data_IF_393243697762
#
_entry.id   IF_393243697762
#
_cell.length_a   1.000
_cell.length_b   1.000
_cell.length_c   1.000
_cell.angle_alpha   90.00
_cell.angle_beta   90.00
_cell.angle_gamma   90.00
#
_symmetry.space_group_name_H-M   'P 1'
#
loop_
_entity.id
_entity.type
_entity.pdbx_description
1 polymer ?
#
# COMPACT_ATOMS: atom_id res chain seq x y z
N UNK A 1 -3.40 5.23 -34.33
CA UNK A 1 -3.41 5.72 -32.95
C UNK A 1 -4.84 6.12 -32.72
N UNK A 2 -5.35 5.28 -32.07
CA UNK A 2 -6.92 5.82 -31.16
C UNK A 2 -6.31 6.90 -30.48
N UNK A 3 -7.12 8.07 -30.55
CA UNK A 3 -6.96 8.84 -29.96
C UNK A 3 -7.83 8.11 -28.56
N UNK A 4 -7.15 8.84 -27.54
CA UNK A 4 -7.15 8.54 -25.93
C UNK A 4 -8.86 8.78 -25.43
N UNK A 5 -9.40 7.57 -24.87
CA UNK A 5 -11.01 8.25 -24.53
C UNK A 5 -10.47 9.05 -23.17
N UNK A 6 -11.56 10.31 -23.19
CA UNK A 6 -11.91 11.21 -22.13
C UNK A 6 -11.38 10.71 -20.79
N UNK A 7 -11.81 9.72 -20.79
CA UNK A 7 -11.02 8.98 -18.97
C UNK A 7 -9.84 8.16 -19.17
N UNK A 8 -9.25 7.95 -20.10
CA UNK A 8 -7.87 7.85 -19.82
C UNK A 8 -6.97 9.09 -19.79
N UNK A 9 -7.38 9.95 -20.26
CA UNK A 9 -6.47 11.63 -20.47
C UNK A 9 -7.11 11.73 -18.64
N UNK A 10 -8.37 11.76 -18.06
CA UNK A 10 -8.39 11.96 -16.53
C UNK A 10 -7.56 10.59 -15.79
N UNK A 11 -7.50 10.07 -16.13
CA UNK A 11 -6.79 8.37 -15.20
C UNK A 11 -5.40 9.04 -15.53
N UNK A 12 -4.75 9.37 -16.34
CA UNK A 12 -3.04 9.91 -16.79
C UNK A 12 -2.72 10.82 -15.79
N UNK A 13 -4.00 12.38 -15.93
CA UNK A 13 -3.60 13.68 -15.37
C UNK A 13 -3.82 13.24 -13.53
N UNK A 14 -4.49 12.30 -13.00
CA UNK A 14 -4.92 11.89 -11.67
C UNK A 14 -3.80 11.43 -11.11
N UNK A 15 -3.00 10.55 -12.00
CA UNK A 15 -1.85 9.78 -11.01
C UNK A 15 -0.76 10.76 -11.10
N UNK A 16 -0.23 11.32 -12.45
CA UNK A 16 1.18 11.87 -12.70
C UNK A 16 1.09 13.54 -12.06
N UNK A 17 0.00 14.35 -11.75
CA UNK A 17 -0.72 15.56 -11.56
C UNK A 17 -0.96 15.57 -10.04
N UNK A 18 -1.93 14.58 -10.23
CA UNK A 18 -2.75 15.22 -8.92
C UNK A 18 -2.22 14.13 -7.90
N UNK A 19 -1.75 12.80 -8.02
CA UNK A 19 -1.49 12.27 -6.68
C UNK A 19 0.21 12.80 -6.40
N UNK A 20 1.11 12.70 -7.77
CA UNK A 20 2.34 13.10 -7.78
C UNK A 20 2.48 14.22 -7.65
N UNK A 21 2.58 15.35 -8.00
CA UNK A 21 2.60 16.66 -8.16
C UNK A 21 1.78 17.34 -6.92
N UNK A 22 0.46 17.62 -6.94
CA UNK A 22 -0.21 18.48 -6.02
C UNK A 22 -0.46 17.51 -4.57
N UNK A 23 -0.23 16.16 -4.69
CA UNK A 23 -0.82 16.15 -2.92
C UNK A 23 0.74 15.34 -2.60
N UNK A 24 1.80 15.21 -3.49
CA UNK A 24 3.09 14.86 -3.02
C UNK A 24 2.90 13.14 -2.42
N UNK A 25 2.18 12.12 -3.16
CA UNK A 25 2.16 11.13 -1.96
C UNK A 25 3.07 9.89 -2.83
N UNK A 26 3.28 9.33 -1.11
CA UNK A 26 4.67 8.14 -1.47
C UNK A 26 4.04 7.28 -2.74
N UNK A 27 5.63 6.54 -3.41
CA UNK A 27 4.98 5.25 -4.54
C UNK A 27 4.51 4.22 -4.23
N UNK A 28 4.57 3.89 -2.81
CA UNK A 28 3.38 2.80 -2.41
C UNK A 28 2.11 3.56 -2.11
N UNK A 29 2.16 4.49 -1.86
CA UNK A 29 0.01 4.46 -1.46
C UNK A 29 -0.54 4.98 -3.68
N UNK A 30 0.32 5.40 -3.91
CA UNK A 30 0.27 5.98 -5.18
C UNK A 30 -0.25 3.98 -6.16
N UNK A 31 0.35 3.37 -5.51
CA UNK A 31 0.48 1.72 -6.10
C UNK A 31 -0.80 1.20 -5.92
N UNK A 32 -1.06 1.93 -4.65
CA UNK A 32 -2.35 0.69 -4.06
C UNK A 32 -3.75 1.51 -4.62
N UNK A 33 -3.24 3.14 -5.01
CA UNK A 33 -4.50 3.77 -5.77
C UNK A 33 -4.96 3.01 -6.83
N UNK A 34 -3.39 2.71 -7.94
CA UNK A 34 -3.39 2.32 -9.15
C UNK A 34 -4.12 1.05 -9.04
N UNK A 35 -4.22 -0.18 -8.19
CA UNK A 35 -4.77 -1.16 -8.13
C UNK A 35 -6.09 -1.48 -8.08
N UNK A 36 -6.53 -0.02 -6.71
CA UNK A 36 -7.83 0.02 -6.35
C UNK A 36 -8.88 0.58 -8.02
N UNK A 37 -8.13 1.62 -8.62
CA UNK A 37 -8.92 2.33 -9.55
C UNK A 37 -8.72 0.79 -10.73
N UNK A 38 -7.75 0.34 -11.21
CA UNK A 38 -7.91 -0.61 -11.85
C UNK A 38 -8.44 -1.77 -12.14
N UNK A 39 -8.66 -2.36 -10.56
CA UNK A 39 -9.73 -3.21 -10.58
C UNK A 39 -11.16 -2.69 -10.44
N UNK A 40 -11.33 -1.45 -10.68
CA UNK A 40 -13.09 -0.81 -10.15
C UNK A 40 -12.90 -0.89 -11.74
N UNK A 41 -11.90 -0.01 -12.63
CA UNK A 41 -12.59 -0.63 -14.03
C UNK A 41 -12.53 -1.66 -14.72
N UNK A 42 -11.98 -3.01 -14.86
CA UNK A 42 -12.25 -3.88 -15.26
C UNK A 42 -13.22 -4.50 -14.77
N UNK A 43 -13.84 -4.30 -13.25
CA UNK A 43 -15.19 -4.48 -12.87
C UNK A 43 -16.23 -3.83 -13.54
N UNK A 44 -15.89 -2.77 -13.94
CA UNK A 44 -16.93 -1.52 -14.99
C UNK A 44 -17.18 -2.28 -15.74
N UNK A 45 -16.10 -2.52 -16.98
CA UNK A 45 -16.04 -3.31 -18.36
C UNK A 45 -16.69 -4.35 -18.33
N UNK A 46 -16.49 -5.17 -17.02
CA UNK A 46 -17.17 -6.46 -17.21
C UNK A 46 -18.48 -6.20 -17.02
N UNK A 47 -19.24 -5.45 -15.88
CA UNK A 47 -20.65 -4.96 -16.03
C UNK A 47 -20.92 -4.36 -17.14
N UNK A 48 -20.67 -4.25 -17.66
CA UNK A 48 -21.08 -3.21 -18.98
C UNK A 48 -20.87 -3.95 -20.05
N UNK A 49 -20.09 -5.42 -20.02
CA UNK A 49 -19.96 -6.34 -21.09
C UNK A 49 -18.95 -5.19 -22.37
N UNK A 50 -18.02 -4.38 -21.94
CA UNK A 50 -17.26 -3.91 -22.93
C UNK A 50 -15.98 -3.95 -23.20
N UNK A 51 -15.22 -3.09 -23.99
CA UNK A 51 -13.82 -3.15 -23.42
C UNK A 51 -13.14 -2.06 -22.36
N UNK A 52 -12.19 -2.08 -21.68
CA UNK A 52 -11.89 -0.76 -20.98
C UNK A 52 -11.36 0.49 -21.75
N UNK A 53 -11.16 0.52 -23.05
CA UNK A 53 -11.11 1.48 -23.97
C UNK A 53 -12.66 2.30 -24.22
N UNK A 54 -13.57 1.78 -23.82
CA UNK A 54 -14.60 1.75 -24.42
C UNK A 54 -15.76 2.61 -22.89
N UNK A 55 -14.49 2.50 -21.87
CA UNK A 55 -15.21 3.25 -20.66
C UNK A 55 -15.24 4.67 -20.67
N UNK A 56 -15.93 5.14 -20.67
CA UNK A 56 -16.16 7.02 -20.47
C UNK A 56 -16.38 7.24 -18.88
N UNK A 57 -16.59 8.57 -18.57
CA UNK A 57 -16.35 9.07 -17.34
C UNK A 57 -18.05 8.92 -16.83
N UNK A 58 -18.90 8.95 -18.02
CA UNK A 58 -20.49 8.91 -17.44
C UNK A 58 -20.41 7.38 -16.29
N UNK A 59 -19.29 6.42 -17.08
CA UNK A 59 -19.50 4.80 -16.48
C UNK A 59 -19.42 4.82 -15.35
N UNK A 60 -18.69 6.03 -14.45
CA UNK A 60 -18.07 6.13 -12.98
C UNK A 60 -18.94 6.70 -12.34
N UNK A 61 -20.11 5.38 -11.98
CA UNK A 61 -21.02 6.13 -10.98
C UNK A 61 -21.06 5.05 -9.41
N UNK A 62 -21.77 5.95 -8.51
CA UNK A 62 -21.41 5.61 -6.98
C UNK A 62 -22.22 3.81 -6.83
N UNK A 63 -23.36 4.28 -7.90
CA UNK A 63 -23.68 2.32 -8.03
C UNK A 63 -22.90 1.64 -8.16
N UNK A 64 -22.21 1.78 -9.22
CA UNK A 64 -21.04 0.59 -9.56
C UNK A 64 -20.06 0.36 -8.51
N UNK A 65 -19.85 1.41 -7.66
CA UNK A 65 -18.88 1.51 -6.55
C UNK A 65 -19.44 0.93 -5.50
N UNK A 66 -20.77 1.06 -5.14
CA UNK A 66 -21.30 0.00 -4.34
C UNK A 66 -20.76 -1.59 -4.83
N UNK A 67 -21.72 -1.97 -5.99
CA UNK A 67 -21.80 -3.52 -6.47
C UNK A 67 -20.45 -3.72 -6.55
N UNK A 68 -19.49 -2.71 -6.93
CA UNK A 68 -17.33 -3.42 -6.99
C UNK A 68 -17.44 -3.45 -5.37
N UNK A 69 -17.83 -2.70 -4.42
CA UNK A 69 -17.44 -3.13 -3.17
C UNK A 69 -17.98 -4.12 -2.47
N UNK A 70 -19.58 -4.80 -3.04
CA UNK A 70 -19.43 -6.02 -2.57
C UNK A 70 -19.20 -6.96 -3.40
N UNK A 71 -18.56 -7.31 -4.87
CA UNK A 71 -18.00 -7.80 -5.27
C UNK A 71 -16.49 -8.43 -4.77
N UNK A 72 -16.33 -7.13 -4.36
CA UNK A 72 -14.66 -7.52 -3.56
C UNK A 72 -15.00 -8.44 -2.60
N UNK A 73 -15.92 -8.48 -1.07
CA UNK A 73 -16.24 -8.71 -0.25
C UNK A 73 -16.45 -10.24 -0.80
N UNK A 74 -17.65 -10.56 -1.88
CA UNK A 74 -18.33 -11.84 -2.00
C UNK A 74 -17.79 -12.85 -2.57
N UNK A 75 -17.27 -12.29 -3.94
CA UNK A 75 -16.44 -13.02 -5.09
C UNK A 75 -15.06 -13.36 -5.01
N UNK A 76 -14.27 -11.97 -4.03
CA UNK A 76 -12.81 -12.13 -4.06
C UNK A 76 -12.56 -12.24 -2.43
N UNK A 77 -13.55 -12.43 -1.78
CA UNK A 77 -13.11 -12.67 -0.42
C UNK A 77 -12.56 -11.39 0.11
N UNK A 78 -12.40 -10.71 -0.43
CA UNK A 78 -11.49 -8.79 0.54
C UNK A 78 -11.76 -9.16 1.72
N UNK A 79 -11.03 -8.78 2.53
CA UNK A 79 -11.31 -8.49 4.20
C UNK A 79 -11.90 -6.80 4.32
N UNK A 80 -12.57 -6.55 5.23
CA UNK A 80 -13.26 -5.68 5.34
C UNK A 80 -11.96 -4.20 5.25
N UNK A 81 -10.59 -4.56 5.77
CA UNK A 81 -10.03 -3.46 5.90
C UNK A 81 -9.20 -3.26 3.96
N UNK A 82 -9.16 -4.07 3.54
CA UNK A 82 -8.67 -4.35 1.94
C UNK A 82 -10.18 -3.35 1.08
N UNK A 83 -11.59 -3.95 1.36
CA UNK A 83 -12.24 -3.19 0.95
C UNK A 83 -12.20 -1.64 1.09
N UNK A 84 -12.14 -1.20 2.69
CA UNK A 84 -12.19 0.43 3.06
C UNK A 84 -10.81 1.41 2.34
N UNK A 85 -9.50 0.55 2.17
CA UNK A 85 -8.37 0.93 1.35
C UNK A 85 -8.86 0.96 0.12
N UNK A 86 -9.74 0.03 -0.55
CA UNK A 86 -10.21 0.80 -2.31
C UNK A 86 -11.31 2.03 -2.35
N UNK A 87 -12.00 1.94 -1.27
CA UNK A 87 -12.99 2.79 -1.02
C UNK A 87 -12.20 4.25 -1.02
N UNK A 88 -11.30 4.52 -0.35
CA UNK A 88 -10.73 5.55 -0.21
C UNK A 88 -9.89 5.95 -1.03
N UNK A 89 -9.61 5.36 -2.35
CA UNK A 89 -8.70 5.38 -3.74
C UNK A 89 -9.85 6.20 -4.53
N UNK A 90 -11.09 5.63 -4.27
CA UNK A 90 -12.62 5.71 -5.73
C UNK A 90 -12.84 7.25 -4.98
N UNK A 91 -12.14 7.46 -3.42
CA UNK A 91 -13.49 8.33 -2.96
C UNK A 91 -12.49 9.74 -3.15
N UNK A 92 -11.20 9.34 -3.55
CA UNK A 92 -10.42 10.40 -3.78
C UNK A 92 -10.05 10.59 -5.34
N UNK A 93 -10.19 9.61 -6.69
CA UNK A 93 -10.25 9.65 -7.53
C UNK A 93 -11.82 10.45 -7.91
N UNK A 94 -13.11 9.93 -7.41
CA UNK A 94 -14.33 10.39 -7.75
C UNK A 94 -14.13 11.96 -7.30
N UNK A 95 -13.74 12.68 -6.21
CA UNK A 95 -13.54 14.31 -5.68
C UNK A 95 -12.48 14.24 -6.72
N UNK A 96 -11.63 13.99 -7.17
CA UNK A 96 -10.87 14.47 -8.32
C UNK A 96 -11.44 14.56 -9.70
N UNK A 97 -12.29 14.10 -9.94
CA UNK A 97 -12.99 13.99 -11.35
C UNK A 97 -13.79 15.48 -11.19
N UNK A 98 -14.72 15.39 -9.83
CA UNK A 98 -15.75 16.52 -9.75
C UNK A 98 -15.35 18.15 -9.49
N UNK A 99 -14.09 17.98 -9.11
CA UNK A 99 -13.31 19.44 -9.28
C UNK A 99 -12.98 19.71 -10.58
N UNK A 100 -13.22 18.86 -11.65
CA UNK A 100 -12.90 19.34 -13.05
C UNK A 100 -13.85 18.89 -14.02
N UNK A 101 -14.87 18.29 -13.51
CA UNK A 101 -15.92 18.13 -14.25
C UNK A 101 -17.50 18.10 -13.41
N UNK A 102 -18.42 19.56 -13.19
CA UNK A 102 -19.01 19.87 -12.70
C UNK A 102 -20.30 18.69 -12.82
N UNK A 103 -20.32 17.61 -13.66
CA UNK A 103 -21.39 16.70 -13.80
C UNK A 103 -20.95 15.70 -12.72
N UNK A 104 -19.94 15.39 -12.36
CA UNK A 104 -19.76 14.35 -11.49
C UNK A 104 -19.63 14.78 -10.34
N UNK A 105 -20.05 16.21 -9.57
CA UNK A 105 -20.26 16.56 -8.42
C UNK A 105 -21.37 15.53 -7.55
N UNK A 106 -22.74 15.39 -7.97
CA UNK A 106 -23.22 14.22 -7.29
C UNK A 106 -22.73 12.94 -7.57
N UNK A 107 -22.07 12.73 -8.00
CA UNK A 107 -21.73 11.12 -7.90
C UNK A 107 -20.58 10.88 -7.11
N UNK A 108 -19.81 12.05 -7.10
CA UNK A 108 -18.74 11.69 -5.86
C UNK A 108 -19.11 12.54 -4.69
N UNK A 109 -19.90 13.02 -4.66
CA UNK A 109 -20.90 13.24 -3.00
C UNK A 109 -21.56 11.86 -2.36
N UNK A 110 -22.06 11.14 -3.60
CA UNK A 110 -22.65 9.81 -3.07
C UNK A 110 -21.33 8.85 -2.96
N UNK A 111 -20.23 9.19 -3.63
CA UNK A 111 -19.45 8.10 -3.21
C UNK A 111 -18.84 8.17 -1.74
N UNK A 112 -18.68 9.57 -1.57
CA UNK A 112 -18.35 9.97 -0.14
C UNK A 112 -19.15 9.46 0.76
N UNK A 113 -19.73 9.93 1.12
CA UNK A 113 -21.10 9.41 2.08
C UNK A 113 -21.21 7.62 1.38
N UNK A 114 -20.66 6.80 1.18
CA UNK A 114 -20.04 5.28 1.11
C UNK A 114 -19.71 5.23 2.51
N UNK A 115 -20.53 4.21 3.65
CA UNK A 115 -19.62 4.22 5.04
C UNK A 115 -18.70 3.49 4.94
N UNK A 116 -17.68 3.50 5.55
CA UNK A 116 -16.61 3.10 6.04
C UNK A 116 -16.76 1.27 6.82
N UNK A 117 -16.70 0.78 6.53
CA UNK A 117 -17.28 -0.30 7.49
C UNK A 117 -16.38 -0.67 8.55
N UNK A 118 -17.07 -0.96 9.93
CA UNK A 118 -15.79 -1.41 11.16
C UNK A 118 -15.02 -2.69 10.85
N UNK A 119 -14.13 -2.96 10.94
CA UNK A 119 -13.36 -4.29 10.97
C UNK A 119 -12.58 -4.15 11.98
N UNK A 120 -12.63 -5.29 13.10
CA UNK A 120 -12.01 -5.91 14.50
C UNK A 120 -10.53 -5.43 14.26
N UNK A 121 -10.17 -4.86 15.06
CA UNK A 121 -8.61 -5.16 15.16
C UNK A 121 -8.15 -6.05 15.07
N UNK A 122 -6.73 -6.19 14.31
CA UNK A 122 -6.28 -7.19 13.66
C UNK A 122 -5.41 -7.99 15.31
N UNK A 123 -5.46 -9.35 15.19
CA UNK A 123 -4.99 -10.09 16.93
C UNK A 123 -3.63 -10.14 16.30
N UNK A 124 -3.44 -9.21 17.06
CA UNK A 124 -1.61 -8.97 17.03
C UNK A 124 -1.01 -10.14 17.93
N UNK A 125 -0.44 -11.35 16.59
CA UNK A 125 0.39 -12.35 16.88
C UNK A 125 2.01 -11.61 16.85
N UNK A 126 2.37 -12.08 18.41
CA UNK A 126 3.61 -12.15 18.29
C UNK A 126 4.63 -13.24 19.05
N UNK A 127 5.56 -13.48 19.24
CA UNK A 127 6.34 -14.38 19.64
C UNK A 127 6.85 -14.24 20.47
N UNK A 128 6.89 -15.69 21.66
CA UNK A 128 7.45 -14.93 22.96
C UNK A 128 9.05 -15.63 23.06
N UNK A 129 9.32 -15.05 24.04
CA UNK A 129 10.92 -15.09 23.79
C UNK A 129 11.93 -16.69 23.78
N UNK A 130 11.03 -17.78 24.38
CA UNK A 130 11.63 -19.26 23.75
C UNK A 130 11.22 -19.22 22.31
N UNK A 131 10.09 -19.02 22.17
CA UNK A 131 9.97 -19.27 20.70
C UNK A 131 10.69 -17.61 19.50
N UNK A 132 11.18 -17.03 20.01
CA UNK A 132 12.29 -16.27 19.47
C UNK A 132 13.47 -17.14 19.20
N UNK A 133 13.92 -17.79 20.61
CA UNK A 133 15.16 -18.62 20.74
C UNK A 133 15.21 -19.89 19.85
N UNK A 134 14.15 -20.58 19.89
CA UNK A 134 13.67 -21.51 19.17
C UNK A 134 13.88 -21.38 17.47
N UNK A 135 13.49 -20.48 17.30
CA UNK A 135 14.31 -19.90 15.48
C UNK A 135 15.37 -19.80 15.35
N UNK A 136 15.84 -19.05 16.13
CA UNK A 136 18.02 -18.75 16.21
C UNK A 136 18.70 -20.05 16.44
N UNK A 137 17.63 -21.25 17.15
CA UNK A 137 18.23 -22.59 17.11
C UNK A 137 18.30 -23.33 15.55
N UNK A 138 17.08 -22.84 15.26
CA UNK A 138 16.58 -24.21 14.58
C UNK A 138 17.47 -23.39 12.74
N UNK A 139 17.59 -22.14 12.57
CA UNK A 139 18.11 -21.30 11.91
C UNK A 139 19.06 -22.58 10.74
N UNK A 140 19.06 -22.70 9.63
CA UNK A 140 20.15 -23.21 8.97
C UNK A 140 21.19 -22.62 9.31
N UNK A 141 22.37 -23.48 9.15
CA UNK A 141 24.07 -23.21 9.79
C UNK A 141 24.51 -23.31 8.65
N UNK A 142 24.22 -24.24 7.60
CA UNK A 142 25.25 -24.84 6.22
C UNK A 142 25.41 -24.03 4.87
N UNK A 143 23.79 -23.16 5.11
CA UNK A 143 23.59 -22.68 3.68
C UNK A 143 24.26 -21.44 2.99
N UNK A 144 24.54 -21.10 2.07
CA UNK A 144 25.46 -20.21 1.64
C UNK A 144 24.74 -18.52 2.24
N UNK A 145 23.95 -18.88 2.54
CA UNK A 145 23.00 -17.57 2.83
C UNK A 145 22.54 -17.74 4.82
N UNK A 146 23.37 -18.14 5.18
CA UNK A 146 22.99 -18.74 6.72
C UNK A 146 23.69 -17.63 7.75
N UNK A 147 24.42 -16.69 7.45
CA UNK A 147 25.30 -16.08 7.82
C UNK A 147 24.20 -14.59 7.82
N UNK A 148 23.73 -14.40 6.80
CA UNK A 148 23.16 -13.28 6.21
C UNK A 148 21.74 -13.54 6.96
N UNK A 149 20.95 -14.31 6.72
CA UNK A 149 19.51 -14.65 7.23
C UNK A 149 19.80 -14.54 8.61
N UNK A 150 20.62 -15.04 9.46
CA UNK A 150 20.71 -15.10 10.81
C UNK A 150 20.61 -13.69 11.08
N UNK A 151 21.96 -12.97 10.62
CA UNK A 151 22.10 -11.40 11.26
C UNK A 151 21.13 -10.67 10.89
N UNK A 152 20.31 -10.72 9.74
CA UNK A 152 18.97 -9.76 9.03
C UNK A 152 18.21 -10.16 10.58
N UNK A 153 17.90 -11.47 10.34
CA UNK A 153 16.74 -11.92 11.82
C UNK A 153 17.19 -11.21 13.30
N UNK A 154 18.18 -11.53 13.51
CA UNK A 154 18.95 -10.46 14.68
C UNK A 154 18.80 -9.02 14.54
N UNK A 155 18.97 -8.75 13.66
CA UNK A 155 19.18 -7.24 13.41
C UNK A 155 17.30 -6.44 13.40
N UNK A 156 16.79 -6.84 13.43
CA UNK A 156 15.10 -6.91 12.88
C UNK A 156 14.72 -7.11 14.33
N UNK A 157 15.27 -8.04 15.02
CA UNK A 157 15.05 -8.59 16.44
C UNK A 157 15.07 -7.31 17.29
N UNK A 158 16.58 -6.76 17.11
CA UNK A 158 17.39 -5.86 17.88
C UNK A 158 16.37 -4.46 17.97
N UNK A 159 16.33 -4.22 16.71
CA UNK A 159 16.15 -2.58 16.03
C UNK A 159 14.41 -2.58 16.66
N UNK A 160 13.55 -3.84 15.60
CA UNK A 160 12.34 -3.75 15.61
C UNK A 160 12.03 -2.63 14.14
N UNK A 161 12.88 -2.50 13.47
CA UNK A 161 12.79 -2.42 12.16
C UNK A 161 11.87 -2.69 11.35
N UNK A 162 11.26 -2.11 10.58
CA UNK A 162 10.55 -2.45 9.50
C UNK A 162 10.83 -2.94 7.89
N UNK A 163 10.76 -4.10 7.11
CA UNK A 163 11.61 -5.01 6.46
C UNK A 163 11.58 -4.36 5.73
N UNK A 164 10.88 -2.93 5.10
CA UNK A 164 11.35 -1.87 3.86
C UNK A 164 12.53 -0.80 4.29
N UNK A 165 12.51 -0.94 5.67
CA UNK A 165 13.84 0.11 6.35
C UNK A 165 14.62 -0.90 6.15
N UNK A 166 14.82 -1.89 6.51
CA UNK A 166 16.05 -2.74 6.45
C UNK A 166 16.31 -2.83 4.97
N UNK A 167 15.63 -3.10 4.35
CA UNK A 167 15.54 -3.20 2.86
C UNK A 167 16.11 -2.14 2.02
N UNK A 168 16.10 -0.93 2.31
CA UNK A 168 16.68 0.15 2.32
C UNK A 168 17.80 0.98 2.59
N UNK A 169 18.18 0.22 3.88
CA UNK A 169 19.59 0.29 4.66
C UNK A 169 20.88 0.49 3.65
N UNK A 170 21.64 1.46 3.90
CA UNK A 170 22.84 1.79 2.96
C UNK A 170 24.11 1.65 3.94
N UNK A 171 25.45 0.91 4.05
CA UNK A 171 26.39 1.03 4.82
C UNK A 171 26.76 2.05 5.35
N UNK A 172 26.46 3.66 4.82
CA UNK A 172 27.09 4.56 5.46
C UNK A 172 26.08 4.94 6.69
N UNK A 173 24.99 4.60 6.94
CA UNK A 173 23.86 4.84 8.14
C UNK A 173 24.31 3.63 8.94
N UNK A 174 25.37 2.78 8.88
CA UNK A 174 25.94 1.92 10.59
C UNK A 174 27.16 2.13 10.66
N UNK A 175 26.85 2.24 12.16
CA UNK A 175 28.26 3.07 12.74
C UNK A 175 28.75 1.77 13.64
N UNK A 176 29.63 0.58 13.11
CA UNK A 176 30.20 -0.05 13.70
C UNK A 176 31.40 0.33 15.22
N UNK A 177 31.65 1.11 15.49
CA UNK A 177 32.25 1.38 16.38
C UNK A 177 32.39 1.14 18.00
N UNK A 178 32.52 2.20 18.86
CA UNK A 178 32.81 1.59 20.29
C UNK A 178 30.91 1.45 20.74
N UNK A 179 30.45 2.43 20.41
CA UNK A 179 28.54 1.88 20.73
C UNK A 179 28.21 2.00 19.56
N UNK A 180 27.98 0.85 18.55
CA UNK A 180 27.32 0.73 17.43
C UNK A 180 25.91 0.82 17.77
N UNK A 181 25.67 1.55 16.40
CA UNK A 181 23.95 2.11 15.98
C UNK A 181 23.86 1.88 14.63
N UNK A 182 22.72 2.14 14.76
CA UNK A 182 22.02 2.49 13.31
C UNK A 182 21.35 3.30 13.05
N UNK A 183 21.75 3.85 11.86
CA UNK A 183 19.97 5.39 11.57
C UNK A 183 19.22 4.98 10.97
N UNK A 184 18.12 4.71 11.07
CA UNK A 184 16.88 3.95 10.14
C UNK A 184 15.95 5.03 9.67
N UNK A 185 15.68 5.05 8.21
CA UNK A 185 14.75 5.74 7.65
C UNK A 185 13.13 5.48 7.47
N UNK A 186 12.25 5.79 7.96
CA UNK A 186 10.94 5.17 8.15
C UNK A 186 9.98 5.72 7.46
N UNK A 187 8.56 5.34 7.78
CA UNK A 187 7.60 5.79 6.88
C UNK A 187 7.40 7.84 7.41
N UNK A 188 6.83 8.54 7.00
CA UNK A 188 6.93 9.89 6.45
C UNK A 188 8.37 10.81 6.65
N UNK A 189 9.55 10.05 6.17
CA UNK A 189 10.80 10.68 6.18
C UNK A 189 11.14 10.96 7.57
N UNK A 190 11.06 10.01 8.40
CA UNK A 190 11.56 10.18 10.11
C UNK A 190 12.41 9.42 10.09
N UNK A 191 13.27 9.78 10.83
CA UNK A 191 15.23 9.46 10.78
C UNK A 191 14.70 8.90 12.32
N UNK A 192 15.34 7.88 13.10
CA UNK A 192 15.81 7.26 14.35
C UNK A 192 17.00 6.50 14.23
N UNK A 193 17.38 6.72 15.51
CA UNK A 193 18.96 5.66 15.97
C UNK A 193 18.34 4.61 16.96
N UNK A 194 19.05 3.64 16.86
CA UNK A 194 18.76 2.75 17.17
C UNK A 194 20.39 2.07 17.51
N UNK A 195 20.29 1.48 18.84
CA UNK A 195 21.62 1.13 19.49
C UNK A 195 21.90 -0.55 18.63
N UNK A 196 22.87 -1.00 18.52
CA UNK A 196 23.13 -2.26 18.01
C UNK A 196 23.82 -3.32 19.38
N UNK A 197 22.88 -4.42 19.55
CA UNK A 197 23.97 -5.53 20.28
C UNK A 197 25.22 -5.75 19.67
N UNK A 198 26.17 -6.10 20.78
CA UNK A 198 27.21 -6.93 20.55
C UNK A 198 27.55 -7.65 19.23
N UNK A 199 26.12 -9.05 19.10
CA UNK A 199 26.07 -9.94 18.24
C UNK A 199 25.57 -9.36 17.07
N UNK A 200 24.83 -8.26 17.06
CA UNK A 200 24.48 -7.55 15.86
C UNK A 200 25.56 -6.90 14.86
N UNK A 201 26.57 -6.30 15.62
CA UNK A 201 27.44 -5.76 14.83
C UNK A 201 28.46 -6.09 14.88
N UNK A 202 28.98 -7.82 14.93
CA UNK A 202 29.85 -8.58 14.28
C UNK A 202 29.80 -9.62 13.35
#
# INVERSE_FOLDING_TARGET
>A
MSTPSALGSFLHAFFEDHLVCQKGLQPATIRSYSDAIRLFLLFTAADKRCKLTQLDVSDMTSHRVLRFLDHLEKERGNTVASRNQRLAALRCFFEYLANRLPVMLAEAHRVTGVPVKLAPPPRTRYLERDEVEAVFQHLPKKTPWALRDRTLLLFLYNTGARAQEVADLKVGNLDLGDKPRVRLHGKGDKWRVCPLWKPCAQ
#
